data_IF_697598531819
#
_entry.id   IF_697598531819
#
_cell.length_a   1.000
_cell.length_b   1.000
_cell.length_c   1.000
_cell.angle_alpha   90.00
_cell.angle_beta   90.00
_cell.angle_gamma   90.00
#
_symmetry.space_group_name_H-M   'P 1'
#
loop_
_entity.id
_entity.type
_entity.pdbx_description
1 polymer ?
#
# COMPACT_ATOMS: atom_id res chain seq x y z
N UNK A 1 11.46 23.79 28.66
CA UNK A 1 9.86 23.75 28.60
C UNK A 1 9.17 23.00 28.12
N UNK A 2 8.07 22.22 29.23
CA UNK A 2 7.15 21.34 29.25
C UNK A 2 5.84 21.79 28.05
N UNK A 3 5.58 21.21 26.86
CA UNK A 3 4.51 21.57 26.29
C UNK A 3 3.54 20.44 27.37
N UNK A 4 2.45 20.69 27.40
CA UNK A 4 1.31 19.48 27.76
C UNK A 4 0.80 18.91 26.40
N UNK A 5 0.17 17.41 26.82
CA UNK A 5 -0.27 16.69 25.70
C UNK A 5 -1.45 16.35 26.28
N UNK A 6 -1.75 15.30 25.56
CA UNK A 6 -3.36 14.48 25.35
C UNK A 6 -2.69 13.58 24.85
N UNK A 7 -3.36 12.00 25.18
CA UNK A 7 -3.48 11.00 24.34
C UNK A 7 -5.01 10.83 23.45
N UNK A 8 -4.40 10.80 21.88
CA UNK A 8 -5.56 11.05 21.08
C UNK A 8 -5.57 9.80 20.43
N UNK A 9 -6.68 9.51 20.55
CA UNK A 9 -7.15 7.59 19.52
C UNK A 9 -8.07 8.53 18.77
N UNK A 10 -7.63 7.58 17.53
CA UNK A 10 -8.78 7.81 16.57
C UNK A 10 -8.85 6.17 15.83
N UNK A 11 -10.50 6.29 15.66
CA UNK A 11 -11.17 5.16 14.92
C UNK A 11 -11.50 5.84 14.14
N UNK A 12 -10.78 4.94 12.68
CA UNK A 12 -11.35 5.16 11.59
C UNK A 12 -12.24 4.08 10.84
N UNK A 13 -13.59 4.26 11.67
CA UNK A 13 -15.21 3.48 11.08
C UNK A 13 -14.77 2.02 11.14
N UNK A 14 -13.56 1.68 12.10
CA UNK A 14 -13.71 0.14 12.11
C UNK A 14 -12.85 -0.23 11.01
N UNK A 15 -12.39 -0.04 10.68
CA UNK A 15 -11.48 -0.34 9.21
C UNK A 15 -9.86 0.09 10.15
N UNK A 16 -9.65 0.71 10.54
CA UNK A 16 -8.08 1.36 11.41
C UNK A 16 -8.64 1.72 12.58
N UNK A 17 -7.48 1.64 13.43
CA UNK A 17 -7.27 2.77 14.88
C UNK A 17 -5.32 3.22 14.88
N UNK A 18 -5.36 4.64 15.51
CA UNK A 18 -4.37 5.26 15.47
C UNK A 18 -4.46 6.22 17.00
N UNK A 19 -3.49 5.85 17.86
CA UNK A 19 -3.30 6.23 19.03
C UNK A 19 -1.97 6.69 19.10
N UNK A 20 -1.79 8.07 19.91
CA UNK A 20 -0.34 8.73 20.11
C UNK A 20 -0.82 10.03 21.22
N UNK A 21 0.35 10.62 21.19
CA UNK A 21 0.42 11.54 21.83
C UNK A 21 0.00 13.25 20.94
N UNK A 22 -0.55 14.21 21.25
CA UNK A 22 -0.58 15.36 20.62
C UNK A 22 -0.57 16.44 21.78
N UNK A 23 0.16 17.39 21.32
CA UNK A 23 0.36 18.41 22.07
C UNK A 23 -0.33 19.50 21.86
N UNK A 24 -0.21 20.34 23.31
CA UNK A 24 -0.85 21.72 23.04
C UNK A 24 -0.70 22.55 21.69
N UNK A 25 -1.41 23.31 20.79
CA UNK A 25 -1.47 24.32 19.74
C UNK A 25 -0.60 23.06 19.06
N UNK A 26 -0.71 21.84 18.64
CA UNK A 26 -0.62 21.43 17.55
C UNK A 26 -2.12 21.35 16.79
N UNK A 27 -2.19 21.01 15.39
CA UNK A 27 -3.27 21.08 14.85
C UNK A 27 -3.54 19.64 14.14
N UNK A 28 -4.17 18.66 14.41
CA UNK A 28 -4.48 17.87 13.38
C UNK A 28 -5.71 17.68 12.29
N UNK A 29 -5.29 17.69 11.33
CA UNK A 29 -5.88 17.80 10.00
C UNK A 29 -6.19 16.41 9.53
N UNK A 30 -6.82 15.02 9.38
CA UNK A 30 -7.12 13.59 9.28
C UNK A 30 -8.81 13.96 8.48
N UNK A 31 -8.32 12.24 7.82
CA UNK A 31 -9.71 11.84 7.57
C UNK A 31 -9.23 10.40 6.41
N UNK A 32 -10.14 9.68 6.31
CA UNK A 32 -9.76 8.80 5.59
C UNK A 32 -10.42 8.22 4.19
N UNK A 33 -10.21 7.59 3.05
CA UNK A 33 -10.89 7.22 2.27
C UNK A 33 -10.70 5.44 2.16
N UNK A 34 -11.10 5.23 1.12
CA UNK A 34 -11.53 3.44 0.40
C UNK A 34 -11.66 3.15 -0.70
N UNK A 35 -11.12 4.48 -1.33
CA UNK A 35 -11.14 4.15 -2.85
C UNK A 35 -10.27 3.19 -3.49
N UNK A 36 -10.64 2.81 -4.49
CA UNK A 36 -9.45 1.54 -4.99
C UNK A 36 -8.75 2.65 -6.18
N UNK A 37 -7.69 1.97 -6.21
CA UNK A 37 -6.62 2.96 -6.98
C UNK A 37 -6.60 1.53 -7.74
N UNK A 38 -7.40 2.20 -9.53
CA UNK A 38 -7.14 1.62 -10.75
C UNK A 38 -5.98 1.17 -11.39
N UNK A 39 -5.14 1.51 -11.12
CA UNK A 39 -4.35 1.54 -11.74
C UNK A 39 -3.29 0.12 -11.19
N UNK A 40 -3.72 -0.04 -9.57
CA UNK A 40 -2.96 -1.14 -9.22
C UNK A 40 -3.96 -2.77 -9.27
N UNK A 41 -5.43 -2.25 -9.49
CA UNK A 41 -6.37 -2.86 -9.33
C UNK A 41 -6.08 -3.74 -10.89
N UNK A 42 -5.35 -3.27 -12.14
CA UNK A 42 -5.76 -3.22 -13.18
C UNK A 42 -4.02 -4.17 -13.53
N UNK A 43 -3.35 -3.86 -12.53
CA UNK A 43 -1.82 -4.22 -12.32
C UNK A 43 -1.85 -5.99 -11.82
N UNK A 44 -3.30 -5.97 -10.84
CA UNK A 44 -3.26 -7.38 -10.44
C UNK A 44 -4.54 -7.50 -10.46
N UNK A 45 -5.01 -8.24 -11.78
CA UNK A 45 -6.77 -8.33 -12.05
C UNK A 45 -7.15 -9.65 -11.54
N UNK A 46 -5.83 -10.90 -10.80
CA UNK A 46 -6.74 -11.86 -10.35
C UNK A 46 -6.74 -11.62 -8.47
N UNK A 47 -6.25 -10.89 -8.28
CA UNK A 47 -6.10 -10.15 -6.55
C UNK A 47 -7.55 -9.51 -6.18
N UNK A 48 -8.10 -10.28 -4.54
CA UNK A 48 -9.40 -9.53 -4.16
C UNK A 48 -8.37 -7.99 -3.50
N UNK A 49 -8.66 -7.06 -3.73
CA UNK A 49 -8.00 -5.70 -2.75
C UNK A 49 -8.86 -5.34 -1.92
N UNK A 50 -8.74 -4.51 -0.86
CA UNK A 50 -9.01 -3.36 -0.09
C UNK A 50 -8.12 -2.40 -0.11
N UNK A 51 -9.10 -1.14 -0.49
CA UNK A 51 -8.05 0.17 0.09
C UNK A 51 -8.29 0.54 0.86
N UNK A 52 -7.36 1.18 1.84
CA UNK A 52 -7.30 2.43 2.91
C UNK A 52 -5.89 3.80 2.37
N UNK A 53 -6.90 4.67 2.80
CA UNK A 53 -5.76 5.91 2.59
C UNK A 53 -6.11 6.56 3.97
N UNK A 54 -5.11 7.27 4.39
CA UNK A 54 -4.91 8.30 5.53
C UNK A 54 -4.59 9.73 4.79
N UNK A 55 -6.09 10.91 4.92
CA UNK A 55 -5.56 11.76 4.19
C UNK A 55 -5.16 12.43 5.18
N UNK A 56 -4.71 14.27 4.60
CA UNK A 56 -4.62 15.33 5.29
C UNK A 56 -3.25 15.34 5.34
N UNK A 57 -2.72 16.12 6.23
CA UNK A 57 -1.62 16.36 6.79
C UNK A 57 -0.22 15.89 7.19
N UNK A 58 -0.93 14.76 7.35
CA UNK A 58 -0.47 13.62 8.53
C UNK A 58 -0.53 14.05 10.06
N UNK A 59 0.22 13.40 10.92
CA UNK A 59 0.48 13.62 12.67
C UNK A 59 1.33 14.65 12.63
N UNK A 60 1.59 14.94 13.73
CA UNK A 60 2.47 16.09 14.64
C UNK A 60 3.52 14.96 15.11
N UNK A 61 3.04 14.06 15.44
CA UNK A 61 3.70 12.96 16.00
C UNK A 61 3.32 11.79 15.59
N UNK A 62 4.73 10.45 15.85
CA UNK A 62 4.12 9.29 15.48
C UNK A 62 3.53 8.28 16.04
N UNK A 63 2.31 8.24 15.68
CA UNK A 63 1.04 7.18 16.09
C UNK A 63 1.42 5.56 16.16
N UNK A 64 0.96 5.19 16.97
CA UNK A 64 0.55 3.37 16.98
C UNK A 64 -0.35 3.97 16.10
N UNK A 65 -0.39 2.24 14.96
CA UNK A 65 -1.18 1.94 14.02
C UNK A 65 -1.91 0.60 13.89
N UNK A 66 -2.69 0.21 13.93
CA UNK A 66 -3.47 -0.97 14.00
C UNK A 66 -4.28 -0.80 12.30
N UNK A 67 -4.27 -1.59 11.41
CA UNK A 67 -5.04 -1.78 9.80
C UNK A 67 -5.64 -2.86 10.48
N UNK A 68 -7.15 -3.00 10.25
CA UNK A 68 -8.08 -4.42 10.56
C UNK A 68 -7.94 -4.87 9.08
N UNK A 69 -7.03 -6.39 9.14
CA UNK A 69 -7.03 -7.39 7.95
C UNK A 69 -7.08 -8.21 8.46
N UNK A 70 -6.97 -9.33 8.12
CA UNK A 70 -6.99 -10.84 8.83
C UNK A 70 -5.86 -11.18 8.81
N UNK A 71 -5.04 -12.17 9.43
CA UNK A 71 -3.82 -12.85 9.52
C UNK A 71 -2.77 -13.20 7.76
N UNK A 72 -3.95 -14.13 7.40
CA UNK A 72 -3.64 -14.72 6.07
C UNK A 72 -3.79 -13.67 5.26
N UNK A 73 -4.22 -12.50 4.95
CA UNK A 73 -4.07 -11.37 4.40
C UNK A 73 -3.18 -10.62 3.83
N UNK A 74 -2.53 -10.15 3.18
CA UNK A 74 -1.29 -9.06 2.85
C UNK A 74 -1.60 -7.68 2.64
N UNK A 75 -0.66 -7.17 3.49
CA UNK A 75 -0.86 -5.46 3.63
C UNK A 75 0.81 -4.86 3.07
N UNK A 76 0.38 -3.86 1.97
CA UNK A 76 1.14 -3.11 1.19
C UNK A 76 0.91 -1.53 1.59
N UNK A 77 1.89 -1.11 1.30
CA UNK A 77 1.86 0.33 1.12
C UNK A 77 1.93 1.05 -0.14
N UNK A 78 1.23 2.16 -0.85
CA UNK A 78 1.75 2.40 -1.71
C UNK A 78 2.49 3.94 -1.68
N UNK A 79 3.82 3.89 -2.05
CA UNK A 79 4.43 5.08 -2.33
C UNK A 79 5.08 5.43 -3.60
N UNK A 80 5.01 6.60 -3.50
CA UNK A 80 5.36 7.47 -5.27
C UNK A 80 4.93 6.73 -6.33
N UNK A 81 3.59 6.06 -6.09
CA UNK A 81 3.31 5.51 -7.37
C UNK A 81 3.43 3.67 -7.11
N UNK A 82 4.13 3.11 -6.19
CA UNK A 82 4.36 1.77 -6.18
C UNK A 82 4.26 0.96 -5.18
N UNK A 83 3.99 -0.08 -5.45
CA UNK A 83 3.58 -1.05 -4.17
C UNK A 83 5.10 -1.27 -3.57
N UNK A 84 4.94 -1.05 -2.15
CA UNK A 84 6.04 -1.45 -0.82
C UNK A 84 5.33 -2.30 0.26
N UNK A 85 6.41 -2.48 1.36
CA UNK A 85 6.30 -3.05 2.26
C UNK A 85 5.45 -2.05 2.75
N UNK A 86 4.43 -2.65 4.06
CA UNK A 86 3.84 -1.64 4.44
C UNK A 86 4.72 -1.16 5.87
N UNK A 87 4.90 -1.98 6.60
CA UNK A 87 6.09 -1.63 7.62
C UNK A 87 5.10 -1.91 8.79
N UNK A 88 3.79 -2.75 8.16
CA UNK A 88 2.80 -3.62 9.44
C UNK A 88 3.73 -4.40 9.28
N UNK A 89 3.23 -5.05 10.84
CA UNK A 89 3.15 -7.18 11.03
C UNK A 89 1.69 -7.20 11.74
N UNK A 90 1.74 -8.46 11.35
CA UNK A 90 0.49 -8.78 12.12
C UNK A 90 1.14 -9.06 13.90
N UNK A 91 -0.26 -8.73 14.73
CA UNK A 91 0.00 -8.82 16.01
C UNK A 91 -1.27 -9.94 16.64
N UNK A 92 -1.11 -10.82 17.32
CA UNK A 92 -1.96 -11.84 17.64
C UNK A 92 -3.01 -10.82 18.91
N UNK A 93 -2.26 -10.02 19.94
CA UNK A 93 -2.58 -9.16 21.08
C UNK A 93 -4.05 -8.22 20.20
N UNK A 94 -3.57 -7.90 19.59
CA UNK A 94 -5.12 -7.10 18.73
C UNK A 94 -5.80 -7.27 18.12
N UNK A 95 -5.21 -8.44 17.21
CA UNK A 95 -5.67 -8.83 16.03
C UNK A 95 -5.93 -8.47 14.92
N UNK A 96 -4.78 -7.48 14.25
CA UNK A 96 -4.79 -6.19 13.57
C UNK A 96 -3.46 -6.40 13.00
N UNK A 97 -2.46 -5.72 11.86
CA UNK A 97 -1.77 -4.98 11.49
C UNK A 97 -1.46 -4.34 12.06
N UNK A 98 -0.22 -3.90 12.43
CA UNK A 98 0.10 -3.42 13.48
C UNK A 98 1.75 -2.65 13.30
N UNK A 99 1.56 -1.56 13.52
CA UNK A 99 3.16 -0.96 13.28
C UNK A 99 3.41 1.20 13.73
N UNK A 100 3.19 1.75 13.38
CA UNK A 100 3.76 3.54 13.18
C UNK A 100 3.33 3.67 11.90
N UNK A 101 2.73 5.22 12.48
CA UNK A 101 2.29 5.91 11.19
C UNK A 101 2.83 7.43 11.06
N UNK A 102 2.77 8.49 10.48
CA UNK A 102 2.59 9.61 10.75
C UNK A 102 2.89 10.72 9.65
N UNK A 103 2.95 10.14 8.28
CA UNK A 103 1.69 10.91 7.01
C UNK A 103 0.76 9.92 6.39
N UNK A 104 0.16 10.71 5.73
CA UNK A 104 -0.44 10.19 4.61
C UNK A 104 -0.08 8.58 3.77
N UNK A 105 -0.83 7.65 4.00
CA UNK A 105 -0.32 6.64 3.77
C UNK A 105 -1.68 5.83 2.95
N UNK A 106 -1.32 4.98 1.80
CA UNK A 106 -2.09 4.82 1.28
C UNK A 106 -1.78 3.21 1.43
N UNK A 107 -2.75 2.58 2.01
CA UNK A 107 -2.65 0.62 2.45
C UNK A 107 -3.21 0.27 1.24
N UNK A 108 -2.83 -1.06 0.95
CA UNK A 108 -3.23 -2.34 0.32
C UNK A 108 -3.57 -3.61 0.83
N UNK A 109 -4.61 -3.92 0.89
CA UNK A 109 -5.00 -5.26 1.58
C UNK A 109 -5.02 -6.13 0.91
N UNK A 110 -4.76 -7.33 0.42
CA UNK A 110 -4.73 -8.19 -0.49
C UNK A 110 -4.80 -9.74 -0.42
N UNK A 111 -5.70 -10.81 -0.68
CA UNK A 111 -6.30 -12.27 -0.91
C UNK A 111 -4.95 -12.66 -0.83
N UNK A 112 -4.03 -12.77 -1.95
CA UNK A 112 -3.10 -13.03 -2.62
C UNK A 112 -1.71 -12.53 -2.49
N UNK A 113 -0.06 -12.81 -2.26
CA UNK A 113 0.91 -12.59 -2.53
C UNK A 113 1.20 -11.21 -3.74
N UNK A 114 1.24 -10.34 -3.50
CA UNK A 114 1.46 -9.28 -4.99
C UNK A 114 3.41 -9.09 -5.07
N UNK A 115 3.49 -9.17 -6.56
CA UNK A 115 4.57 -8.94 -6.57
C UNK A 115 5.06 -7.94 -6.88
N UNK A 116 5.64 -7.06 -5.47
CA UNK A 116 6.03 -5.78 -5.57
C UNK A 116 6.83 -4.96 -6.52
N UNK A 117 7.51 -5.88 -7.06
CA UNK A 117 8.55 -5.08 -8.48
C UNK A 117 8.17 -5.22 -9.73
N UNK A 118 6.84 -5.63 -10.34
CA UNK A 118 5.96 -5.74 -11.19
C UNK A 118 5.68 -4.81 -11.43
N UNK A 119 5.40 -3.54 -10.22
CA UNK A 119 4.12 -2.40 -10.97
C UNK A 119 4.95 -0.91 -10.22
N UNK A 120 5.71 -0.34 -11.34
CA UNK A 120 5.77 1.16 -11.21
C UNK A 120 4.46 1.84 -11.71
N UNK A 121 3.47 2.16 -10.74
CA UNK A 121 1.78 2.64 -10.72
C UNK A 121 2.38 4.28 -10.55
N UNK A 122 3.45 4.70 -10.74
CA UNK A 122 4.10 6.44 -10.89
C UNK A 122 3.57 6.75 -12.55
N UNK A 123 3.26 7.97 -12.41
CA UNK A 123 3.05 8.72 -13.84
C UNK A 123 3.36 8.32 -14.89
N UNK A 124 3.67 7.27 -15.79
CA UNK A 124 4.06 6.89 -16.83
C UNK A 124 4.52 7.61 -18.01
N UNK A 125 4.70 9.27 -17.69
CA UNK A 125 5.58 10.30 -18.67
C UNK A 125 6.99 9.25 -18.24
N UNK A 126 7.50 7.90 -18.73
CA UNK A 126 8.78 7.88 -19.48
C UNK A 126 8.62 7.88 -20.55
N UNK A 127 8.57 8.83 -20.73
CA UNK A 127 9.26 9.60 -22.10
C UNK A 127 10.89 9.46 -21.81
N UNK A 128 11.32 8.17 -21.81
CA UNK A 128 12.33 7.44 -21.51
C UNK A 128 12.91 8.03 -22.62
N UNK A 129 12.65 9.16 -23.09
CA UNK A 129 13.32 9.53 -24.63
C UNK A 129 14.82 9.12 -24.64
N UNK A 130 15.33 7.90 -23.63
CA UNK A 130 16.79 7.16 -24.32
C UNK A 130 16.61 5.85 -25.40
N UNK A 131 16.61 6.13 -26.91
CA UNK A 131 16.70 5.76 -27.64
C UNK A 131 18.07 4.61 -27.62
N UNK A 132 18.87 4.48 -26.75
CA UNK A 132 20.22 3.74 -27.36
C UNK A 132 19.94 2.65 -26.01
N UNK A 133 19.29 3.32 -24.80
CA UNK A 133 18.69 2.30 -23.75
C UNK A 133 16.68 1.72 -23.47
N UNK A 134 16.30 1.91 -24.74
CA UNK A 134 14.80 1.86 -25.26
C UNK A 134 14.65 0.45 -25.34
N UNK A 135 15.56 -0.09 -25.74
CA UNK A 135 15.11 -1.36 -26.46
C UNK A 135 16.16 -2.25 -25.60
N UNK A 136 16.38 -1.96 -24.43
CA UNK A 136 16.85 -3.32 -23.56
C UNK A 136 15.55 -2.57 -22.28
N UNK A 137 14.76 -2.00 -22.35
CA UNK A 137 13.74 -1.72 -21.12
C UNK A 137 12.24 -2.47 -21.84
N UNK A 138 12.17 -2.18 -23.18
CA UNK A 138 11.37 -2.58 -24.04
C UNK A 138 11.53 -4.36 -23.65
N UNK A 139 12.46 -5.02 -23.86
CA UNK A 139 13.35 -6.29 -24.20
C UNK A 139 12.62 -7.08 -22.74
N UNK A 140 13.24 -5.88 -21.16
CA UNK A 140 12.15 -6.35 -20.11
C UNK A 140 10.88 -6.87 -19.90
N UNK A 141 10.68 -5.56 -20.76
CA UNK A 141 9.39 -5.42 -19.91
C UNK A 141 8.66 -6.63 -20.95
N UNK A 142 8.79 -6.53 -22.10
CA UNK A 142 8.23 -7.76 -23.25
C UNK A 142 8.23 -9.26 -22.63
N UNK A 143 9.78 -9.35 -21.73
CA UNK A 143 10.34 -11.00 -21.17
C UNK A 143 9.23 -10.70 -20.21
N UNK A 144 8.88 -9.50 -19.14
CA UNK A 144 7.81 -10.24 -18.34
C UNK A 144 6.81 -10.75 -18.78
N UNK A 145 6.50 -10.05 -19.61
CA UNK A 145 5.27 -9.93 -19.82
C UNK A 145 4.75 -11.99 -20.71
N UNK A 146 5.95 -12.13 -21.19
CA UNK A 146 6.57 -13.40 -22.12
C UNK A 146 6.10 -14.30 -20.84
N UNK A 147 6.97 -14.64 -19.82
CA UNK A 147 6.59 -15.25 -18.79
C UNK A 147 5.40 -15.39 -18.24
N UNK A 148 5.01 -14.46 -17.71
CA UNK A 148 3.35 -14.31 -17.28
C UNK A 148 2.43 -15.40 -18.64
N UNK A 149 2.74 -14.74 -19.64
CA UNK A 149 2.31 -15.53 -20.94
C UNK A 149 2.05 -17.00 -20.84
N UNK A 150 3.51 -17.06 -20.78
CA UNK A 150 3.95 -18.84 -20.48
C UNK A 150 3.39 -19.44 -19.86
N UNK A 151 3.22 -18.31 -18.33
CA UNK A 151 2.95 -19.55 -16.98
C UNK A 151 0.90 -19.51 -17.32
N UNK A 152 0.23 -18.53 -18.24
CA UNK A 152 -1.03 -18.62 -18.51
C UNK A 152 -1.13 -19.88 -19.29
N UNK A 153 -0.07 -19.85 -20.19
CA UNK A 153 -0.43 -20.87 -21.48
C UNK A 153 -0.42 -22.46 -21.19
N UNK A 154 0.89 -22.47 -19.74
CA UNK A 154 0.71 -23.58 -18.99
C UNK A 154 -0.13 -24.51 -18.30
N UNK A 155 -0.70 -23.38 -17.75
CA UNK A 155 -1.60 -23.99 -17.10
C UNK A 155 -3.08 -24.50 -17.63
N UNK A 156 -3.16 -23.70 -18.88
CA UNK A 156 -4.13 -23.94 -19.82
C UNK A 156 -3.94 -25.37 -20.31
N UNK A 157 -2.42 -25.82 -20.63
CA UNK A 157 -2.29 -27.25 -20.94
C UNK A 157 -2.20 -28.63 -20.49
N UNK A 158 -2.44 -27.93 -18.63
CA UNK A 158 -2.35 -28.99 -17.85
C UNK A 158 -3.75 -29.32 -17.65
N UNK A 159 -4.96 -28.58 -17.83
CA UNK A 159 -6.37 -29.46 -17.96
C UNK A 159 -6.55 -29.75 -19.15
N UNK A 160 -5.85 -30.81 -19.70
CA UNK A 160 -6.33 -31.58 -20.63
C UNK A 160 -5.85 -32.78 -20.10
#
# INVERSE_FOLDING_TARGET
LFRSYMTTEIDFEGEAYAEGRVYDGDEVFYGFNMDADTDILKAYPDAEMRFFEIEGNGFPTTLSFELYAAEDEYVYAVKDGKLTNSGLKWDEDVYAWAGKVRSSVQYVISDIELDTTAVDTGDGDTTTENPETGANDVVGVATALAVVSLVAAGAVSLKK
#
